data_IF_507458134518
#
_entry.id   IF_507458134518
#
_cell.length_a   1.000
_cell.length_b   1.000
_cell.length_c   1.000
_cell.angle_alpha   90.00
_cell.angle_beta   90.00
_cell.angle_gamma   90.00
#
_symmetry.space_group_name_H-M   'P 1'
#
loop_
_entity.id
_entity.type
_entity.pdbx_description
1 polymer ?
#
# COMPACT_ATOMS: atom_id res chain seq x y z
N UNK A 1 -7.34 39.29 -14.30
CA UNK A 1 -6.32 38.68 -14.60
C UNK A 1 -5.17 38.51 -13.91
N UNK A 2 -5.18 36.99 -13.69
CA UNK A 2 -5.72 36.30 -13.34
C UNK A 2 -5.79 35.14 -11.99
N UNK A 3 -6.62 34.78 -11.68
CA UNK A 3 -6.95 33.92 -10.91
C UNK A 3 -6.00 32.36 -11.29
N UNK A 4 -4.56 32.03 -11.10
CA UNK A 4 -3.69 31.19 -11.61
C UNK A 4 -3.88 30.33 -10.16
N UNK A 5 -5.30 29.17 -10.64
CA UNK A 5 -5.19 28.32 -9.66
C UNK A 5 -3.82 26.95 -10.48
N UNK A 6 -3.21 27.39 -8.92
CA UNK A 6 -1.62 26.76 -8.79
C UNK A 6 -2.21 25.36 -9.62
N UNK A 7 -1.39 24.42 -9.92
CA UNK A 7 -1.67 23.21 -10.54
C UNK A 7 -1.19 22.59 -8.73
N UNK A 8 -2.38 22.04 -8.22
CA UNK A 8 -1.83 20.90 -7.47
C UNK A 8 -1.69 19.82 -7.62
N UNK A 9 -0.13 19.62 -7.58
CA UNK A 9 0.27 18.58 -8.03
C UNK A 9 -0.14 17.15 -7.97
N UNK A 10 -0.28 16.53 -8.86
CA UNK A 10 -1.30 15.12 -8.53
C UNK A 10 -0.74 14.47 -7.16
N UNK A 11 -1.66 13.94 -6.89
CA UNK A 11 -1.05 12.62 -5.81
C UNK A 11 0.35 11.51 -6.36
N UNK A 12 0.26 11.30 -7.26
CA UNK A 12 1.48 10.46 -7.89
C UNK A 12 2.64 11.37 -8.21
N UNK A 13 2.88 12.79 -7.97
CA UNK A 13 4.05 13.33 -8.21
C UNK A 13 4.21 13.57 -6.54
N UNK A 14 3.71 13.94 -5.24
CA UNK A 14 3.84 14.08 -4.41
C UNK A 14 4.68 13.25 -3.32
N UNK A 15 5.85 13.44 -2.88
CA UNK A 15 6.12 12.21 -1.68
C UNK A 15 5.31 11.55 -1.14
N UNK A 16 5.67 10.63 -0.57
CA UNK A 16 4.98 10.10 0.06
C UNK A 16 5.62 9.04 1.58
N UNK A 17 5.98 9.61 3.20
CA UNK A 17 6.68 9.27 3.77
C UNK A 17 6.42 8.01 4.49
N UNK A 18 6.70 6.71 3.55
CA UNK A 18 6.25 5.04 3.97
C UNK A 18 7.05 4.78 4.78
N UNK A 19 8.54 5.54 5.25
CA UNK A 19 9.04 4.88 6.35
C UNK A 19 8.18 5.76 7.52
N UNK A 20 7.54 6.78 7.78
CA UNK A 20 6.90 7.49 9.51
C UNK A 20 5.44 6.94 9.29
N UNK A 21 4.71 6.46 8.12
CA UNK A 21 3.56 5.56 7.43
C UNK A 21 3.81 4.13 8.27
N UNK A 22 4.76 3.33 8.25
CA UNK A 22 5.02 1.96 8.47
C UNK A 22 5.67 2.29 10.10
N UNK A 23 5.80 3.09 10.67
CA UNK A 23 6.31 3.71 12.02
C UNK A 23 5.13 4.05 12.78
N UNK A 24 4.19 4.67 12.41
CA UNK A 24 2.80 5.30 12.71
C UNK A 24 1.73 4.22 12.63
N UNK A 25 2.17 3.17 11.93
CA UNK A 25 1.15 2.32 11.67
C UNK A 25 -0.62 2.80 10.93
N UNK A 26 -0.33 4.47 10.45
CA UNK A 26 -1.55 4.60 10.16
C UNK A 26 -1.66 5.47 8.62
N UNK A 27 -2.48 5.33 8.11
CA UNK A 27 -2.42 5.59 6.37
C UNK A 27 -3.62 7.17 6.66
N UNK A 28 -2.90 8.55 6.07
CA UNK A 28 -3.68 9.79 6.27
C UNK A 28 -4.86 9.29 5.34
N UNK A 29 -6.49 10.21 5.43
CA UNK A 29 -7.44 9.44 5.01
C UNK A 29 -7.43 10.17 3.48
N UNK A 30 -6.76 11.14 3.38
CA UNK A 30 -5.62 11.80 2.44
C UNK A 30 -5.50 10.91 0.91
N UNK A 31 -5.25 9.83 1.54
CA UNK A 31 -4.64 9.06 0.90
C UNK A 31 -5.52 7.61 0.15
N UNK A 32 -6.16 7.32 0.50
CA UNK A 32 -6.98 6.81 0.11
C UNK A 32 -8.38 6.77 0.33
N UNK A 33 -8.81 8.29 0.14
CA UNK A 33 -10.20 8.97 0.01
C UNK A 33 -11.42 8.35 -1.21
N UNK A 34 -10.56 7.61 -2.11
CA UNK A 34 -10.69 7.65 -3.29
C UNK A 34 -10.30 6.08 -3.43
N UNK A 35 -10.83 5.28 -4.42
CA UNK A 35 -10.31 4.35 -5.10
C UNK A 35 -9.16 4.12 -5.81
N UNK A 36 -8.93 5.20 -6.82
CA UNK A 36 -8.07 5.59 -7.63
C UNK A 36 -6.62 5.65 -6.31
N UNK A 37 -6.79 7.16 -5.54
CA UNK A 37 -5.68 7.46 -4.67
C UNK A 37 -5.51 6.31 -3.66
N UNK A 38 -5.92 5.28 -3.35
CA UNK A 38 -5.58 3.93 -2.37
C UNK A 38 -5.11 3.22 -3.41
N UNK A 39 -5.39 3.03 -4.89
CA UNK A 39 -4.50 2.04 -5.67
C UNK A 39 -3.18 2.87 -5.72
N UNK A 40 -3.49 3.95 -5.82
CA UNK A 40 -1.68 4.90 -6.28
C UNK A 40 -1.10 4.16 -4.76
N UNK A 41 -1.59 4.08 -3.85
CA UNK A 41 -1.26 4.25 -2.38
C UNK A 41 -0.34 3.30 -2.67
N UNK A 42 -1.05 2.20 -2.57
CA UNK A 42 -0.86 0.75 -2.85
C UNK A 42 0.08 0.37 -3.35
N UNK A 43 0.37 1.09 -4.89
CA UNK A 43 1.11 0.32 -5.81
C UNK A 43 2.69 1.31 -5.27
N UNK A 44 2.80 2.51 -4.81
CA UNK A 44 3.69 3.02 -4.46
C UNK A 44 4.47 2.03 -3.39
N UNK A 45 3.24 1.92 -2.41
CA UNK A 45 3.82 1.01 -1.17
C UNK A 45 4.69 -0.34 -0.92
N UNK A 46 3.93 -0.83 -2.20
CA UNK A 46 4.85 -2.08 -3.16
C UNK A 46 5.89 -1.59 -3.47
N UNK A 47 6.21 -0.57 -4.69
CA UNK A 47 7.62 -0.11 -4.85
C UNK A 47 8.95 0.21 -3.60
N UNK A 48 7.76 0.59 -2.28
CA UNK A 48 8.63 1.16 -1.36
C UNK A 48 9.24 0.14 -0.62
N UNK A 49 8.78 -1.12 -0.67
CA UNK A 49 9.03 -2.06 0.27
C UNK A 49 10.43 -2.91 -0.42
N UNK A 50 9.85 -2.95 -1.56
CA UNK A 50 10.55 -3.99 -2.75
C UNK A 50 12.08 -2.66 -2.94
N UNK A 51 11.70 -1.87 -2.87
CA UNK A 51 13.09 -1.18 -3.08
C UNK A 51 14.08 -0.92 -1.92
N UNK A 52 13.52 -1.30 -0.30
CA UNK A 52 13.94 -0.66 0.56
C UNK A 52 15.00 -1.78 1.42
N UNK A 53 16.01 -2.10 2.23
CA UNK A 53 16.81 -2.81 2.70
C UNK A 53 15.83 -3.62 3.56
N UNK A 54 16.31 -5.29 4.12
CA UNK A 54 15.60 -5.51 5.30
C UNK A 54 16.06 -5.50 6.65
N UNK A 55 14.96 -4.47 7.05
CA UNK A 55 15.29 -4.08 8.44
C UNK A 55 14.97 -2.44 8.49
N UNK A 56 14.59 -1.75 7.27
CA UNK A 56 13.83 -0.61 7.29
C UNK A 56 12.28 -0.36 7.83
N UNK A 57 11.94 -1.81 7.97
CA UNK A 57 10.29 -2.18 8.70
C UNK A 57 10.26 -3.34 9.10
N UNK A 58 9.34 -3.44 9.57
CA UNK A 58 8.99 -5.01 10.60
C UNK A 58 7.77 -5.62 9.76
N UNK A 59 7.17 -6.66 9.78
CA UNK A 59 6.06 -6.99 9.28
C UNK A 59 5.20 -6.58 10.03
N UNK A 60 5.15 -6.96 11.16
CA UNK A 60 4.18 -6.15 12.00
C UNK A 60 3.46 -4.71 11.34
N UNK A 61 4.65 -3.87 11.89
CA UNK A 61 4.22 -2.74 11.09
C UNK A 61 3.21 -2.57 9.31
N UNK A 62 4.13 -3.37 8.69
CA UNK A 62 3.63 -3.35 7.44
C UNK A 62 1.97 -3.94 7.54
N UNK A 63 1.89 -5.11 8.01
CA UNK A 63 0.57 -5.68 8.86
C UNK A 63 -0.30 -4.43 9.22
N UNK A 64 -0.02 -3.83 10.28
CA UNK A 64 -0.76 -2.82 10.75
C UNK A 64 -1.18 -1.56 10.17
N UNK A 65 -0.13 -1.33 9.13
CA UNK A 65 -0.39 -0.38 7.94
C UNK A 65 -1.71 -0.64 6.66
N UNK A 66 -1.52 -1.94 6.51
CA UNK A 66 -2.52 -2.46 5.84
C UNK A 66 -4.13 -2.99 5.95
N UNK A 67 -3.67 -3.11 7.33
CA UNK A 67 -5.21 -3.37 8.54
C UNK A 67 -5.71 -2.04 8.32
N UNK A 68 -5.37 -0.47 7.96
CA UNK A 68 -6.19 0.82 7.71
C UNK A 68 -6.43 0.80 6.05
N UNK A 69 -6.37 -0.18 5.11
CA UNK A 69 -6.78 -0.16 3.90
C UNK A 69 -8.11 -0.97 4.10
N UNK A 70 -9.12 -0.47 2.95
CA UNK A 70 -10.23 -1.52 2.54
C UNK A 70 -9.40 -2.69 1.91
N UNK A 71 -10.23 -3.31 2.01
CA UNK A 71 -9.83 -5.17 2.11
C UNK A 71 -9.79 -5.36 0.77
N UNK A 72 -10.27 -4.86 -0.60
CA UNK A 72 -10.05 -4.48 -1.87
C UNK A 72 -8.62 -3.90 -1.64
N UNK A 73 -8.07 -3.23 -1.43
CA UNK A 73 -6.80 -2.52 -1.69
C UNK A 73 -5.51 -3.14 -0.88
N UNK A 74 -6.11 -4.10 0.29
CA UNK A 74 -5.28 -5.20 0.82
C UNK A 74 -5.30 -6.26 -0.34
N UNK A 75 -6.18 -6.80 -0.80
CA UNK A 75 -5.99 -7.50 -1.87
C UNK A 75 -4.93 -7.09 -3.21
N UNK A 76 -5.32 -6.01 -3.72
CA UNK A 76 -4.24 -5.39 -4.57
C UNK A 76 -2.97 -5.26 -4.41
N UNK A 77 -2.43 -4.90 -2.91
CA UNK A 77 -1.23 -4.98 -2.65
C UNK A 77 -0.58 -6.56 -2.68
N UNK A 78 -1.31 -7.76 -2.30
CA UNK A 78 -0.89 -8.61 -2.75
C UNK A 78 -0.88 -9.13 -4.22
N UNK A 79 -1.29 -8.90 -4.98
CA UNK A 79 -1.30 -8.89 -6.25
C UNK A 79 -0.51 -8.48 -7.06
N UNK A 80 -0.27 -7.09 -6.46
CA UNK A 80 1.00 -6.29 -7.50
C UNK A 80 1.89 -6.83 -7.04
N UNK A 81 2.33 -7.09 -5.57
CA UNK A 81 3.67 -7.70 -5.13
C UNK A 81 3.58 -8.97 -5.64
N UNK A 82 3.04 -9.85 -5.93
CA UNK A 82 3.19 -11.19 -6.58
C UNK A 82 3.77 -10.88 -8.07
N UNK A 83 3.16 -9.89 -8.52
CA UNK A 83 2.85 -9.15 -10.22
C UNK A 83 4.61 -8.52 -10.24
N UNK A 84 4.92 -7.77 -9.40
CA UNK A 84 6.10 -7.12 -9.16
C UNK A 84 7.62 -8.02 -8.93
N UNK A 85 7.90 -9.10 -7.78
CA UNK A 85 8.15 -9.63 -7.22
C UNK A 85 7.85 -11.34 -6.71
N UNK A 86 7.72 -11.89 -8.17
CA UNK A 86 6.95 -12.95 -7.52
C UNK A 86 7.88 -13.93 -6.24
N UNK A 87 9.41 -14.00 -6.10
CA UNK A 87 9.76 -14.60 -5.60
C UNK A 87 9.44 -13.84 -4.18
N UNK A 88 9.34 -12.65 -3.72
CA UNK A 88 9.59 -11.94 -2.70
C UNK A 88 8.05 -12.26 -1.91
N UNK A 89 7.05 -12.58 -3.11
CA UNK A 89 6.02 -13.72 -2.09
C UNK A 89 6.23 -14.64 -1.11
N UNK A 90 7.41 -15.05 -1.07
CA UNK A 90 8.00 -15.78 0.15
C UNK A 90 8.04 -15.37 1.67
N UNK A 91 8.57 -14.18 0.71
CA UNK A 91 9.41 -13.87 2.17
C UNK A 91 7.91 -12.81 2.93
N UNK A 92 6.68 -12.80 2.29
CA UNK A 92 5.59 -12.17 2.77
C UNK A 92 4.54 -13.05 3.39
N UNK A 93 4.83 -14.53 3.07
CA UNK A 93 3.84 -15.68 3.08
C UNK A 93 3.08 -16.10 4.33
N UNK A 94 3.19 -15.41 5.37
CA UNK A 94 3.00 -14.94 7.01
C UNK A 94 1.54 -14.23 6.81
N UNK A 95 1.68 -13.17 6.15
CA UNK A 95 1.25 -11.85 5.83
C UNK A 95 0.14 -12.82 4.54
N UNK A 96 0.26 -12.76 3.54
CA UNK A 96 -0.20 -13.17 2.27
C UNK A 96 -1.48 -14.50 3.13
N UNK A 97 -0.93 -15.45 3.40
CA UNK A 97 -1.79 -16.50 3.89
C UNK A 97 -3.09 -16.08 5.32
N UNK A 98 -2.68 -15.41 5.96
CA UNK A 98 -3.20 -14.96 6.93
C UNK A 98 -4.51 -14.24 6.46
N UNK A 99 -4.34 -12.93 5.15
CA UNK A 99 -5.42 -12.13 4.37
C UNK A 99 -6.08 -13.30 3.60
N UNK A 100 -5.11 -14.07 2.86
CA UNK A 100 -5.89 -15.25 1.79
C UNK A 100 -7.03 -15.78 2.49
N UNK A 101 -6.84 -16.01 3.98
CA UNK A 101 -8.03 -16.30 4.49
C UNK A 101 -8.98 -16.17 5.26
N UNK A 102 -8.61 -14.79 5.60
CA UNK A 102 -10.01 -14.22 5.63
C UNK A 102 -10.34 -12.85 4.46
N UNK A 103 -9.44 -12.99 3.16
CA UNK A 103 -10.29 -12.42 1.69
C UNK A 103 -10.86 -13.22 1.00
N UNK A 104 -10.79 -14.73 1.54
CA UNK A 104 -11.21 -15.76 0.36
C UNK A 104 -12.80 -15.50 -0.51
N UNK A 105 -13.80 -14.87 0.28
CA UNK A 105 -14.56 -14.80 0.15
C UNK A 105 -15.05 -13.19 -1.36
N UNK A 106 -13.41 -12.66 -1.31
CA UNK A 106 -13.52 -11.42 -1.87
C UNK A 106 -12.81 -11.80 -3.43
N UNK A 107 -12.03 -12.90 -3.47
CA UNK A 107 -11.14 -13.05 -4.55
C UNK A 107 -11.78 -13.97 -5.34
N UNK A 108 -12.70 -14.52 -5.48
CA UNK A 108 -13.39 -14.91 -6.39
C UNK A 108 -15.08 -14.25 -6.62
N UNK A 109 -15.69 -13.35 -6.01
CA UNK A 109 -16.67 -12.62 -6.67
C UNK A 109 -15.77 -11.45 -7.47
#
# INVERSE_FOLDING_TARGET
>A
MPNQSKPSIPFAAQAVPFDELLASGKVPQEYVATEYLGQQFVERLVHYILSVPAGNYTMAQLSHLLEQLDPRAQVFFFKRLKETSPDSLKDFAPLYYGFMNEFHSLLFT
#
